data_IF_988256829859
#
_entry.id   IF_988256829859
#
_cell.length_a   1.000
_cell.length_b   1.000
_cell.length_c   1.000
_cell.angle_alpha   90.00
_cell.angle_beta   90.00
_cell.angle_gamma   90.00
#
_symmetry.space_group_name_H-M   'P 1'
#
loop_
_entity.id
_entity.type
_entity.pdbx_description
1 polymer ?
#
# COMPACT_ATOMS: atom_id res chain seq x y z
N UNK A 1 -12.62 -6.95 -2.50
CA UNK A 1 -11.31 -6.43 -2.02
C UNK A 1 -11.50 -4.79 -1.32
N UNK A 2 -12.38 -3.93 -1.46
CA UNK A 2 -12.48 -3.19 -1.27
C UNK A 2 -12.64 -3.43 0.68
N UNK A 3 -13.28 -3.90 0.93
CA UNK A 3 -14.09 -3.77 2.95
C UNK A 3 -12.62 -5.19 2.98
N UNK A 4 -11.99 -5.60 2.53
CA UNK A 4 -10.40 -6.19 2.93
C UNK A 4 -9.77 -5.03 3.78
N UNK A 5 -9.64 -4.06 2.46
CA UNK A 5 -8.36 -3.39 2.99
C UNK A 5 -8.65 -2.24 3.91
N UNK A 6 -10.38 -1.82 3.85
CA UNK A 6 -10.85 -1.45 4.58
C UNK A 6 -10.88 -2.26 5.87
N UNK A 7 -10.64 -2.89 6.66
CA UNK A 7 -10.83 -3.72 7.64
C UNK A 7 -9.79 -3.90 8.07
N UNK A 8 -8.79 -4.45 6.99
CA UNK A 8 -7.12 -3.96 7.87
C UNK A 8 -6.60 -3.06 8.22
N UNK A 9 -7.15 -1.87 7.43
CA UNK A 9 -6.65 -0.90 8.08
C UNK A 9 -7.30 -0.46 9.54
N UNK A 10 -8.47 -0.26 9.25
CA UNK A 10 -9.08 0.01 10.78
C UNK A 10 -8.31 -1.11 11.63
N UNK A 11 -7.89 -2.19 11.71
CA UNK A 11 -7.32 -3.42 12.45
C UNK A 11 -5.91 -2.84 12.61
N UNK A 12 -5.11 -2.09 11.95
CA UNK A 12 -3.98 -1.65 11.98
C UNK A 12 -3.60 -0.46 12.72
N UNK A 13 -4.78 0.66 12.18
CA UNK A 13 -4.86 1.84 12.75
C UNK A 13 -5.88 2.42 13.87
N UNK A 14 -6.75 1.31 13.89
CA UNK A 14 -8.07 1.60 15.48
C UNK A 14 -9.10 2.37 14.53
N UNK A 15 -10.34 1.95 14.99
CA UNK A 15 -11.31 2.77 14.39
C UNK A 15 -11.53 4.27 14.49
N UNK A 16 -12.13 4.98 14.29
CA UNK A 16 -11.89 6.38 14.06
C UNK A 16 -13.51 6.88 13.43
N UNK A 17 -14.32 7.43 14.41
CA UNK A 17 -15.49 8.08 14.05
C UNK A 17 -15.29 9.78 12.83
N UNK A 18 -14.11 10.09 13.09
CA UNK A 18 -13.74 11.39 12.50
C UNK A 18 -13.80 11.66 10.86
N UNK A 19 -14.20 12.29 10.44
CA UNK A 19 -14.60 12.13 8.54
C UNK A 19 -13.35 12.15 7.73
N UNK A 20 -11.79 12.02 8.10
CA UNK A 20 -11.02 12.14 7.55
C UNK A 20 -10.15 11.56 8.69
N UNK A 21 -8.73 10.38 7.93
CA UNK A 21 -7.90 10.29 8.61
C UNK A 21 -6.90 11.39 9.02
N UNK A 22 -7.01 11.53 10.28
CA UNK A 22 -5.75 13.06 10.48
C UNK A 22 -4.35 12.77 10.39
N UNK A 23 -3.96 11.60 10.17
CA UNK A 23 -2.65 10.99 9.62
C UNK A 23 -2.49 11.66 8.74
N UNK A 24 -3.37 11.55 7.09
CA UNK A 24 -3.29 11.48 6.06
C UNK A 24 -3.77 13.05 5.63
N UNK A 25 -4.04 13.73 6.33
CA UNK A 25 -4.27 15.38 6.34
C UNK A 25 -3.04 16.03 6.98
N UNK A 26 -2.20 15.36 8.18
CA UNK A 26 -0.98 15.79 8.55
C UNK A 26 -0.24 15.51 7.41
N UNK A 27 -0.10 14.53 6.44
CA UNK A 27 0.90 14.51 5.63
C UNK A 27 0.76 15.54 4.50
N UNK A 28 -0.67 15.30 4.14
CA UNK A 28 -0.96 16.21 2.62
C UNK A 28 -0.89 17.66 3.27
N UNK A 29 -0.81 18.51 4.18
CA UNK A 29 0.17 19.51 4.87
C UNK A 29 1.11 19.53 4.44
N UNK A 30 2.05 18.42 5.10
CA UNK A 30 3.29 18.65 5.10
C UNK A 30 4.20 18.12 3.19
N UNK A 31 3.30 17.83 2.32
CA UNK A 31 3.87 17.34 1.46
C UNK A 31 4.91 18.12 0.56
N UNK A 32 4.56 20.05 0.27
CA UNK A 32 5.67 20.86 0.00
C UNK A 32 6.58 20.43 0.63
N UNK A 33 6.93 19.99 1.60
CA UNK A 33 8.28 20.39 2.57
C UNK A 33 9.10 19.10 1.97
N UNK A 34 8.00 18.03 1.56
CA UNK A 34 8.93 16.42 1.53
C UNK A 34 10.01 16.67 0.42
N UNK A 35 11.23 16.07 0.43
CA UNK A 35 11.88 15.78 -0.79
C UNK A 35 11.80 14.24 -1.19
N UNK A 36 10.97 14.38 -2.43
CA UNK A 36 10.72 13.01 -3.00
C UNK A 36 11.56 12.49 -3.20
N UNK A 37 13.22 12.35 -3.56
CA UNK A 37 13.68 11.87 -3.88
C UNK A 37 14.37 11.09 -2.50
N UNK A 38 14.38 11.31 -1.66
CA UNK A 38 14.71 10.91 -0.24
C UNK A 38 14.11 10.45 0.21
N UNK A 39 13.90 9.12 -0.11
CA UNK A 39 12.56 8.01 0.55
C UNK A 39 13.47 6.88 0.75
N UNK A 40 13.04 5.94 1.64
CA UNK A 40 13.41 5.03 2.79
C UNK A 40 12.41 3.65 1.57
N UNK A 41 13.13 2.14 1.40
CA UNK A 41 12.49 1.28 1.15
C UNK A 41 12.38 0.14 2.30
N UNK A 42 11.50 -0.72 1.59
CA UNK A 42 11.14 -1.75 3.17
C UNK A 42 12.58 -2.77 3.39
N UNK A 43 13.55 -2.29 2.59
CA UNK A 43 14.59 -3.42 3.20
C UNK A 43 15.84 -2.11 3.50
N UNK A 44 15.40 -1.18 3.66
CA UNK A 44 16.48 -0.30 4.72
C UNK A 44 15.95 -0.14 6.20
N UNK A 45 14.85 -0.90 6.31
CA UNK A 45 14.26 -1.45 8.06
C UNK A 45 13.99 -2.82 7.88
N UNK A 46 15.35 -3.19 8.99
CA UNK A 46 15.09 -4.56 9.52
C UNK A 46 14.39 -5.53 9.69
N UNK A 47 13.54 -4.96 10.50
CA UNK A 47 12.22 -5.46 11.02
C UNK A 47 11.35 -5.76 9.52
N UNK A 48 11.16 -4.74 8.22
CA UNK A 48 10.17 -5.27 7.50
C UNK A 48 10.62 -6.43 6.60
N UNK A 49 12.00 -6.55 6.51
CA UNK A 49 12.79 -7.10 5.34
C UNK A 49 12.28 -8.90 5.28
N UNK A 50 12.33 -9.43 6.44
CA UNK A 50 12.00 -10.43 6.30
C UNK A 50 10.81 -11.03 6.24
N UNK A 51 9.90 -10.01 6.51
CA UNK A 51 8.48 -10.07 6.20
C UNK A 51 7.60 -10.27 4.94
N UNK A 52 8.95 -9.62 4.03
CA UNK A 52 8.37 -9.67 2.52
C UNK A 52 9.81 -10.03 1.25
N UNK A 53 10.53 -10.67 2.14
CA UNK A 53 11.60 -10.81 1.42
C UNK A 53 11.67 -12.03 0.57
N UNK A 54 10.62 -13.27 0.81
CA UNK A 54 10.16 -14.23 0.19
C UNK A 54 9.27 -13.64 -1.02
N UNK A 55 8.61 -12.84 -1.22
CA UNK A 55 7.38 -12.28 -2.26
C UNK A 55 7.86 -11.31 -3.20
N UNK A 56 9.13 -10.75 -2.88
CA UNK A 56 9.98 -9.66 -3.61
C UNK A 56 9.94 -9.71 -4.79
N UNK A 57 10.84 -10.90 -5.11
CA UNK A 57 10.50 -10.81 -6.47
C UNK A 57 9.65 -11.27 -7.47
N UNK A 58 8.48 -12.09 -7.07
CA UNK A 58 7.45 -12.08 -7.44
C UNK A 58 6.38 -10.98 -7.72
N UNK A 59 6.34 -10.51 -6.41
CA UNK A 59 5.60 -9.06 -6.60
C UNK A 59 6.49 -8.10 -7.54
N UNK A 60 7.33 -7.88 -7.92
CA UNK A 60 8.32 -7.05 -8.88
C UNK A 60 7.81 -7.40 -10.07
N UNK A 61 7.78 -8.31 -10.47
CA UNK A 61 7.97 -9.12 -11.89
C UNK A 61 6.26 -9.03 -11.98
N UNK A 62 5.39 -9.02 -11.11
CA UNK A 62 3.91 -8.52 -11.30
C UNK A 62 3.41 -7.07 -11.52
N UNK A 63 4.11 -6.68 -10.64
CA UNK A 63 4.26 -4.95 -10.97
C UNK A 63 4.75 -4.41 -12.46
N UNK A 64 6.05 -4.46 -12.57
CA UNK A 64 6.41 -4.56 -13.55
C UNK A 64 5.28 -4.99 -15.40
N UNK A 65 4.86 -6.33 -14.97
CA UNK A 65 3.98 -6.41 -16.47
C UNK A 65 2.56 -5.67 -15.71
N UNK A 66 2.02 -5.66 -14.76
CA UNK A 66 0.43 -4.47 -14.92
C UNK A 66 1.12 -3.19 -15.42
N UNK A 67 2.41 -2.61 -14.83
CA UNK A 67 2.78 -1.31 -15.37
C UNK A 67 2.97 -0.87 -17.28
N UNK A 68 3.00 -2.19 -17.66
CA UNK A 68 3.42 -1.96 -19.27
C UNK A 68 2.07 -2.30 -19.43
N UNK A 69 0.93 -2.81 -18.67
CA UNK A 69 -0.56 -2.84 -19.56
C UNK A 69 -0.85 -1.31 -19.28
N UNK A 70 -1.68 -0.91 -19.96
CA UNK A 70 -2.44 0.20 -20.26
C UNK A 70 -3.50 0.35 -18.61
N UNK A 71 -3.20 1.17 -18.10
CA UNK A 71 -4.07 0.92 -16.65
C UNK A 71 -5.17 2.36 -17.29
N UNK A 72 -6.09 1.73 -16.57
CA UNK A 72 -7.43 2.28 -17.03
C UNK A 72 -7.33 3.59 -15.86
N UNK A 73 -6.97 3.64 -14.81
CA UNK A 73 -6.94 4.68 -14.00
C UNK A 73 -5.77 4.74 -13.52
N UNK A 74 -5.43 6.28 -13.60
CA UNK A 74 -4.34 7.12 -12.67
C UNK A 74 -3.85 6.23 -11.68
N UNK A 75 -4.65 6.32 -10.32
CA UNK A 75 -4.55 5.98 -9.12
C UNK A 75 -4.12 4.72 -8.95
N UNK A 76 -4.34 3.71 -9.74
CA UNK A 76 -3.98 2.61 -9.83
C UNK A 76 -2.23 2.32 -10.17
N UNK A 77 -2.08 3.03 -11.24
CA UNK A 77 -0.50 3.36 -11.85
C UNK A 77 0.48 4.00 -10.73
N UNK A 78 -0.35 4.63 -10.15
CA UNK A 78 -0.20 5.14 -8.39
C UNK A 78 0.54 4.00 -7.71
N UNK A 79 -0.53 3.48 -7.32
CA UNK A 79 -0.46 2.60 -6.71
C UNK A 79 1.27 1.53 -6.87
N UNK A 80 0.87 0.91 -8.10
CA UNK A 80 1.90 0.15 -8.73
C UNK A 80 3.08 1.08 -8.29
N UNK A 81 3.62 1.88 -8.87
CA UNK A 81 4.97 2.93 -9.12
C UNK A 81 4.91 2.90 -7.67
N UNK A 82 4.78 3.42 -6.41
CA UNK A 82 4.70 3.47 -4.82
C UNK A 82 4.86 1.66 -4.37
N UNK A 83 4.16 0.59 -4.72
CA UNK A 83 4.67 -0.17 -4.37
C UNK A 83 5.87 -1.16 -4.74
N UNK A 84 6.54 -0.51 -5.95
CA UNK A 84 7.41 -0.85 -6.80
C UNK A 84 9.02 0.06 -5.36
N UNK A 85 8.22 1.05 -5.52
CA UNK A 85 9.52 1.84 -4.38
C UNK A 85 9.84 1.49 -3.53
N UNK A 86 8.45 0.56 -2.64
CA UNK A 86 8.86 0.51 -1.11
C UNK A 86 9.47 -1.23 -1.47
N UNK A 87 9.19 -1.87 -2.35
CA UNK A 87 9.78 -3.42 -2.47
C UNK A 87 11.55 -3.31 -3.34
N UNK A 88 12.47 -1.92 -3.39
CA UNK A 88 13.08 -1.61 -3.44
C UNK A 88 13.33 -1.65 -4.87
N UNK A 89 12.26 -1.75 -6.43
CA UNK A 89 12.70 -1.93 -7.35
C UNK A 89 13.07 -0.39 -8.40
N UNK A 90 12.95 0.71 -7.01
CA UNK A 90 13.25 1.86 -7.39
C UNK A 90 11.84 2.98 -8.12
N UNK A 91 11.91 4.00 -8.29
CA UNK A 91 11.16 4.54 -9.55
C UNK A 91 11.63 5.05 -10.58
N UNK A 92 9.81 5.01 -11.42
CA UNK A 92 10.12 5.18 -12.75
C UNK A 92 9.42 6.45 -13.27
N UNK A 93 8.70 7.49 -12.14
CA UNK A 93 7.79 8.02 -12.15
C UNK A 93 7.88 9.06 -10.88
N UNK A 94 7.82 10.30 -10.77
CA UNK A 94 7.47 10.93 -9.98
C UNK A 94 6.17 11.02 -8.85
N UNK A 95 6.53 10.85 -8.00
CA UNK A 95 5.29 10.73 -6.84
C UNK A 95 4.10 11.64 -7.30
N UNK A 96 2.95 11.74 -7.24
CA UNK A 96 1.95 12.37 -7.74
C UNK A 96 1.69 13.23 -6.37
N UNK A 97 0.78 14.31 -6.43
CA UNK A 97 0.32 15.23 -5.05
C UNK A 97 -0.64 14.41 -4.22
N UNK A 98 -0.74 13.95 -2.93
CA UNK A 98 -1.55 13.35 -2.59
C UNK A 98 -3.03 13.65 -2.71
N UNK A 99 -3.81 12.75 -3.22
CA UNK A 99 -5.16 13.64 -3.68
C UNK A 99 -6.40 13.25 -2.52
N UNK A 100 -7.31 13.63 -2.68
CA UNK A 100 -8.76 14.01 -1.75
C UNK A 100 -8.96 12.90 -0.58
N UNK A 101 -9.03 12.96 0.82
CA UNK A 101 -8.96 12.09 1.84
C UNK A 101 -10.38 12.28 1.98
N UNK A 102 -11.28 11.13 1.29
CA UNK A 102 -12.71 10.92 1.85
C UNK A 102 -12.63 9.31 1.97
N UNK A 103 -13.41 9.02 3.49
CA UNK A 103 -13.19 7.10 3.53
C UNK A 103 -13.91 6.48 2.54
N UNK A 104 -14.50 6.83 2.01
CA UNK A 104 -15.19 5.79 0.67
C UNK A 104 -13.91 5.42 -0.22
N UNK A 105 -12.99 6.20 -0.23
CA UNK A 105 -11.99 6.08 -1.30
C UNK A 105 -11.15 4.58 -0.69
N UNK A 106 -11.03 3.39 -0.26
CA UNK A 106 -10.06 2.69 -0.01
C UNK A 106 -9.47 2.28 -0.96
N UNK A 107 -8.61 2.61 -2.16
CA UNK A 107 -7.81 3.07 -2.27
C UNK A 107 -6.67 3.78 -2.07
N UNK A 108 -7.07 5.12 -1.88
CA UNK A 108 -6.22 6.03 -1.04
C UNK A 108 -5.48 5.89 0.21
N UNK A 109 -6.09 4.63 1.16
CA UNK A 109 -5.75 4.17 2.22
C UNK A 109 -4.31 3.50 1.72
N UNK A 110 -4.26 2.33 0.98
CA UNK A 110 -3.03 1.88 0.47
C UNK A 110 -2.07 3.00 0.00
N UNK A 111 -2.49 3.95 -1.27
CA UNK A 111 -2.00 4.92 -1.35
C UNK A 111 -1.22 6.00 -0.54
N UNK A 112 -1.97 5.82 0.53
CA UNK A 112 -1.30 7.24 1.81
C UNK A 112 -0.08 6.24 2.72
N UNK A 113 -0.73 5.02 2.84
CA UNK A 113 0.52 4.14 3.50
C UNK A 113 1.42 4.06 2.84
N UNK A 114 1.38 3.36 2.02
CA UNK A 114 2.54 3.56 1.09
C UNK A 114 3.43 5.05 0.95
N UNK A 115 3.12 5.85 0.88
CA UNK A 115 3.69 7.55 1.02
C UNK A 115 4.29 7.92 2.16
N UNK A 116 3.03 7.52 3.20
CA UNK A 116 3.82 7.83 4.67
C UNK A 116 4.62 7.05 5.24
N UNK A 117 4.87 5.85 4.56
CA UNK A 117 6.00 5.17 5.04
C UNK A 117 7.45 5.55 4.18
N UNK A 118 6.63 5.52 3.03
CA UNK A 118 8.17 5.78 2.43
C UNK A 118 9.08 6.74 2.54
N UNK A 119 8.30 7.89 3.46
CA UNK A 119 8.60 9.38 3.38
C UNK A 119 9.07 9.58 4.87
N UNK A 120 8.49 7.88 5.83
CA UNK A 120 8.68 8.41 7.30
C UNK A 120 9.56 8.84 8.17
N UNK A 121 11.12 9.11 7.18
CA UNK A 121 12.10 9.54 8.03
C UNK A 121 11.65 10.71 7.60
N UNK A 122 11.15 11.85 7.22
CA UNK A 122 11.01 13.25 6.84
C UNK A 122 9.52 13.81 7.17
N UNK A 123 9.04 12.96 8.23
CA UNK A 123 7.47 13.29 8.64
C UNK A 123 7.32 12.06 10.08
N UNK A 124 6.63 13.58 10.74
CA UNK A 124 6.73 12.34 12.44
C UNK A 124 5.58 11.68 12.98
N UNK A 125 5.44 10.25 12.85
CA UNK A 125 5.05 9.10 13.59
C UNK A 125 4.91 9.38 15.15
N UNK A 126 3.83 9.07 15.14
CA UNK A 126 4.09 8.09 16.47
C UNK A 126 4.13 6.78 16.21
N UNK A 127 4.85 6.06 17.44
CA UNK A 127 5.01 4.22 17.31
C UNK A 127 4.06 3.06 16.91
N UNK A 128 2.43 3.80 17.71
CA UNK A 128 1.42 3.03 16.35
C UNK A 128 1.02 3.44 15.26
N UNK A 129 1.22 4.84 14.92
CA UNK A 129 1.01 5.02 13.12
C UNK A 129 2.13 4.41 12.35
N UNK A 130 3.12 4.26 13.24
CA UNK A 130 4.23 3.87 12.39
C UNK A 130 4.14 1.84 12.53
N UNK A 131 4.00 1.36 13.20
CA UNK A 131 3.41 0.31 13.61
C UNK A 131 2.61 -0.28 12.57
N UNK A 132 1.36 1.01 12.33
CA UNK A 132 0.42 0.09 11.65
C UNK A 132 0.12 0.63 10.25
N UNK A 133 1.22 1.17 9.82
CA UNK A 133 1.67 1.65 8.54
C UNK A 133 2.31 0.40 7.91
N UNK A 134 3.43 -0.28 8.71
CA UNK A 134 3.90 -1.12 8.40
C UNK A 134 3.44 -2.28 7.65
N UNK A 135 2.02 -3.17 8.58
CA UNK A 135 1.64 -3.94 8.76
C UNK A 135 0.69 -4.06 7.64
N UNK A 136 0.18 -2.48 7.02
CA UNK A 136 -0.72 -2.15 5.85
C UNK A 136 0.21 -2.61 4.94
N UNK A 137 1.24 -1.74 4.58
CA UNK A 137 1.96 -2.10 3.72
C UNK A 137 2.14 -3.37 3.13
N UNK A 138 3.27 -4.03 4.16
CA UNK A 138 3.14 -5.56 4.23
C UNK A 138 2.20 -6.65 3.69
N UNK A 139 0.56 -6.08 4.02
CA UNK A 139 -0.65 -7.01 3.69
C UNK A 139 -0.89 -6.83 2.50
N UNK A 140 -0.23 -5.03 2.12
CA UNK A 140 -0.43 -4.91 0.78
C UNK A 140 -0.06 -5.50 -0.54
N UNK A 141 1.49 -5.94 -0.18
CA UNK A 141 2.10 -6.44 -0.87
C UNK A 141 2.12 -7.86 -1.08
N UNK A 142 1.77 -8.32 -0.06
CA UNK A 142 2.03 -10.43 0.40
C UNK A 142 0.11 -10.34 -0.58
N UNK A 143 -0.63 -9.39 -0.67
CA UNK A 143 -2.33 -10.14 -0.33
C UNK A 143 -2.84 -9.00 -1.39
N UNK A 144 -3.03 -8.10 -0.90
CA UNK A 144 -3.99 -7.59 -1.56
C UNK A 144 -3.99 -6.86 -3.56
N UNK A 145 -2.24 -6.67 -3.68
CA UNK A 145 -1.71 -5.63 -5.02
C UNK A 145 -2.39 -7.09 -6.24
N UNK A 146 -1.95 -8.57 -5.94
CA UNK A 146 -2.14 -9.44 -6.42
C UNK A 146 -3.45 -9.59 -6.83
N UNK A 147 -4.44 -9.44 -5.97
CA UNK A 147 -5.72 -10.09 -5.53
C UNK A 147 -6.36 -9.23 -6.27
N UNK A 148 -6.48 -7.38 -6.04
CA UNK A 148 -6.63 -5.98 -6.60
C UNK A 148 -7.36 -6.62 -7.65
N UNK A 149 -5.34 -6.66 -8.84
CA UNK A 149 -5.34 -6.07 -9.87
C UNK A 149 -5.66 -7.53 -11.26
N UNK A 150 -5.88 -8.64 -10.26
CA UNK A 150 -6.49 -9.83 -11.17
C UNK A 150 -7.77 -10.06 -11.10
N UNK A 151 -9.04 -9.01 -9.94
CA UNK A 151 -10.27 -9.09 -10.09
C UNK A 151 -10.78 -8.69 -11.05
N UNK A 152 -10.85 -7.84 -12.07
CA UNK A 152 -11.60 -7.29 -13.41
C UNK A 152 -11.60 -8.69 -14.05
N UNK A 153 -10.78 -10.06 -14.33
CA UNK A 153 -10.74 -10.35 -14.85
C UNK A 153 -12.42 -11.47 -14.36
N UNK A 154 -13.21 -11.16 -14.81
CA UNK A 154 -15.05 -11.82 -14.51
C UNK A 154 -15.14 -13.47 -14.66
N UNK A 155 -14.22 -13.75 -15.44
CA UNK A 155 -13.86 -15.03 -15.45
C UNK A 155 -13.51 -16.16 -14.11
N UNK A 156 -12.17 -15.47 -13.62
CA UNK A 156 -11.57 -15.62 -12.63
C UNK A 156 -11.68 -15.26 -11.15
N UNK A 157 -12.73 -14.63 -11.51
CA UNK A 157 -13.21 -13.30 -9.91
C UNK A 157 -13.59 -14.37 -8.74
N UNK A 158 -14.39 -15.71 -9.12
CA UNK A 158 -14.50 -16.80 -8.00
C UNK A 158 -13.46 -17.65 -7.49
N UNK A 159 -12.35 -17.60 -8.67
CA UNK A 159 -11.18 -18.51 -8.03
C UNK A 159 -10.25 -17.49 -7.23
N UNK A 160 -10.10 -16.59 -7.82
CA UNK A 160 -9.45 -14.91 -6.95
C UNK A 160 -10.31 -14.65 -5.90
N UNK A 161 -11.39 -14.74 -5.64
CA UNK A 161 -11.89 -14.55 -3.97
C UNK A 161 -11.79 -15.82 -2.91
N UNK A 162 -11.96 -17.17 -3.67
CA UNK A 162 -11.16 -17.87 -2.77
C UNK A 162 -9.78 -18.18 -2.58
N UNK A 163 -9.34 -17.97 -3.37
CA UNK A 163 -7.82 -17.57 -3.56
C UNK A 163 -6.81 -16.86 -2.24
N UNK A 164 -7.83 -15.66 -2.59
CA UNK A 164 -7.56 -14.38 -1.21
C UNK A 164 -8.22 -15.01 -0.16
N UNK A 165 -9.35 -15.59 0.06
CA UNK A 165 -9.78 -16.29 1.43
C UNK A 165 -8.72 -17.42 2.16
N UNK A 166 -8.17 -18.30 1.07
CA UNK A 166 -7.27 -19.32 1.74
C UNK A 166 -6.16 -18.50 2.09
N UNK A 167 -5.64 -17.63 1.23
CA UNK A 167 -4.34 -16.59 2.21
C UNK A 167 -4.54 -16.17 2.85
N UNK A 168 -5.64 -15.52 3.22
CA UNK A 168 -6.06 -14.89 4.56
C UNK A 168 -5.94 -15.81 5.77
N UNK A 169 -6.33 -17.11 5.17
CA UNK A 169 -6.78 -17.99 6.61
C UNK A 169 -5.51 -18.54 7.07
N UNK A 170 -3.99 -18.73 5.46
CA UNK A 170 -3.08 -18.72 6.16
C UNK A 170 -1.90 -17.77 6.45
N UNK A 171 -2.81 -16.62 6.48
CA UNK A 171 -2.09 -15.07 7.17
C UNK A 171 -1.80 -15.17 8.22
N UNK A 172 -0.56 -15.59 9.34
CA UNK A 172 -0.70 -15.35 10.46
C UNK A 172 -1.44 -14.52 11.59
N UNK A 173 -2.25 -14.78 12.51
CA UNK A 173 -2.42 -13.90 13.59
C UNK A 173 -1.06 -13.30 14.15
N UNK A 174 -1.32 -12.19 14.06
CA UNK A 174 0.09 -11.39 15.07
C UNK A 174 -0.74 -10.40 16.27
#
# INVERSE_FOLDING_TARGET
MELVIGAVFTACMGCSSAPEVMLFKRFQAQWRSINQADFDDAFTSDDVMPEIIDVKDDVLRFIEQQLDEQQQRDDYREMLILARAFLGGGVTAPFRYPGPIHHARWMAKVIYSFKVWLFRRQFRLTVREESGLRDICVFAVRLYLKAWFTAPLAAAAPNSDLELMKALAAYPER
#
